data_IF_404215469878
#
_entry.id   IF_404215469878
#
_cell.length_a   1.000
_cell.length_b   1.000
_cell.length_c   1.000
_cell.angle_alpha   90.00
_cell.angle_beta   90.00
_cell.angle_gamma   90.00
#
_symmetry.space_group_name_H-M   'P 1'
#
loop_
_entity.id
_entity.type
_entity.pdbx_description
1 polymer ?
#
# COMPACT_ATOMS: atom_id res chain seq x y z
N UNK A 1 14.72 14.73 -0.19
CA UNK A 1 13.49 14.91 -0.27
C UNK A 1 12.11 15.52 0.25
N UNK A 2 11.41 16.06 -1.08
CA UNK A 2 10.50 17.22 -0.73
C UNK A 2 9.84 17.34 0.44
N UNK A 3 9.24 18.01 1.88
CA UNK A 3 8.77 17.85 2.41
C UNK A 3 7.32 18.23 2.29
N UNK A 4 6.20 17.64 2.75
CA UNK A 4 4.72 17.84 2.38
C UNK A 4 4.23 18.40 2.82
N UNK A 5 3.41 19.63 1.89
CA UNK A 5 2.59 20.72 2.25
C UNK A 5 1.29 19.77 3.81
N UNK A 6 1.67 20.99 4.62
CA UNK A 6 1.19 20.22 5.79
C UNK A 6 -0.19 19.99 5.20
N UNK A 7 -1.40 20.31 4.23
CA UNK A 7 -2.75 19.88 4.34
C UNK A 7 -2.53 18.70 3.35
N UNK A 8 -1.48 18.19 3.31
CA UNK A 8 -1.52 16.82 3.06
C UNK A 8 -0.28 15.93 3.86
N UNK A 9 -0.23 16.36 5.06
CA UNK A 9 0.54 15.11 6.01
C UNK A 9 -0.32 13.77 6.06
N UNK A 10 -1.45 14.27 6.11
CA UNK A 10 -2.38 12.78 6.73
C UNK A 10 -2.46 12.22 5.57
N UNK A 11 -2.41 12.60 4.01
CA UNK A 11 -2.47 11.68 3.48
C UNK A 11 -1.32 10.60 3.03
N UNK A 12 -1.93 9.68 2.59
CA UNK A 12 -0.63 8.49 1.79
C UNK A 12 0.01 9.34 0.76
N UNK A 13 1.40 8.71 0.41
CA UNK A 13 2.06 9.34 -0.59
C UNK A 13 1.54 9.00 -2.18
N UNK A 14 1.88 10.28 -2.86
CA UNK A 14 0.82 10.78 -4.12
C UNK A 14 -0.07 10.78 -3.67
N UNK A 15 -0.94 11.06 -2.78
CA UNK A 15 -2.15 11.53 -3.06
C UNK A 15 -2.17 13.42 -2.70
N UNK A 16 -3.16 13.71 -3.33
CA UNK A 16 -3.49 15.18 -2.79
C UNK A 16 -4.87 15.74 -2.94
N UNK A 17 -4.90 16.70 -1.31
CA UNK A 17 -6.10 17.03 -1.54
C UNK A 17 -6.29 18.45 -2.10
N UNK A 18 -7.60 19.26 -2.87
CA UNK A 18 -7.59 20.27 -3.37
C UNK A 18 -8.75 20.71 -2.72
N UNK A 19 -8.71 21.95 -2.01
CA UNK A 19 -9.71 22.93 -1.53
C UNK A 19 -10.17 23.50 -2.44
N UNK A 20 -11.10 24.09 -2.35
CA UNK A 20 -11.64 25.15 -3.58
C UNK A 20 -13.35 26.25 -2.89
N UNK A 21 -12.94 27.30 -2.57
CA UNK A 21 -13.84 27.84 -1.81
C UNK A 21 -14.95 28.02 -2.89
N UNK A 22 -16.10 27.64 -2.91
CA UNK A 22 -17.39 28.03 -3.79
C UNK A 22 -17.95 29.68 -3.62
N UNK A 23 -18.39 30.02 -4.47
CA UNK A 23 -19.31 31.20 -4.71
C UNK A 23 -19.98 31.07 -3.66
N UNK A 24 -20.65 30.15 -2.45
CA UNK A 24 -21.26 30.21 -1.46
C UNK A 24 -20.66 30.52 -0.01
N UNK A 25 -19.42 30.40 -0.41
CA UNK A 25 -18.37 29.92 1.27
C UNK A 25 -18.13 28.92 1.36
N UNK A 26 -18.79 27.51 0.64
CA UNK A 26 -18.81 26.62 0.99
C UNK A 26 -17.42 25.81 0.18
N UNK A 27 -16.55 24.78 1.20
CA UNK A 27 -15.93 24.17 0.59
C UNK A 27 -15.62 23.32 -0.22
N UNK A 28 -15.36 22.79 -0.97
CA UNK A 28 -15.23 22.02 -1.88
C UNK A 28 -13.65 21.32 -1.83
N UNK A 29 -14.03 19.76 -1.39
CA UNK A 29 -12.89 19.20 -0.88
C UNK A 29 -12.50 17.87 -1.95
N UNK A 30 -11.84 18.36 -3.20
CA UNK A 30 -11.55 16.89 -3.55
C UNK A 30 -10.27 16.40 -3.66
N UNK A 31 -10.21 15.15 -3.86
CA UNK A 31 -8.93 14.03 -3.42
C UNK A 31 -8.44 13.80 -5.19
N UNK A 32 -7.19 13.98 -4.96
CA UNK A 32 -6.74 13.26 -6.44
C UNK A 32 -5.39 12.78 -5.82
N UNK A 33 -4.68 11.59 -6.79
CA UNK A 33 -3.61 10.87 -7.30
C UNK A 33 -2.42 11.12 -8.15
N UNK A 34 -1.49 11.32 -7.91
CA UNK A 34 -0.05 12.25 -8.41
C UNK A 34 0.56 11.03 -9.24
N UNK A 35 -0.37 10.99 -10.42
CA UNK A 35 0.12 9.78 -11.52
C UNK A 35 1.03 10.43 -12.32
N UNK A 36 2.07 9.09 -12.55
CA UNK A 36 2.82 9.67 -14.24
C UNK A 36 2.26 8.99 -15.15
N UNK A 37 2.51 9.47 -16.34
CA UNK A 37 2.16 8.87 -17.50
C UNK A 37 3.50 8.53 -18.12
N UNK A 38 3.37 7.48 -19.66
CA UNK A 38 4.44 6.30 -19.93
C UNK A 38 5.48 7.27 -20.04
N UNK A 39 4.90 9.10 -20.48
CA UNK A 39 5.79 10.46 -20.78
C UNK A 39 6.68 10.94 -19.72
N UNK A 40 6.64 10.09 -18.41
CA UNK A 40 6.85 10.97 -17.31
C UNK A 40 6.10 12.59 -16.73
N UNK A 41 5.18 12.95 -17.51
CA UNK A 41 3.91 14.03 -17.03
C UNK A 41 3.49 13.41 -15.98
N UNK A 42 3.22 14.50 -15.57
CA UNK A 42 2.30 14.43 -14.25
C UNK A 42 0.89 14.00 -14.56
N UNK A 43 0.09 13.56 -14.10
CA UNK A 43 -1.43 13.30 -14.14
C UNK A 43 -2.12 13.24 -12.83
N UNK A 44 -3.09 14.38 -12.55
CA UNK A 44 -3.62 14.24 -11.83
C UNK A 44 -4.83 13.64 -11.85
N UNK A 45 -4.94 11.78 -11.28
CA UNK A 45 -6.49 11.23 -11.46
C UNK A 45 -7.47 11.43 -10.24
N UNK A 46 -8.44 12.04 -11.02
CA UNK A 46 -9.59 12.44 -9.51
C UNK A 46 -9.67 10.78 -8.85
N UNK A 47 -9.69 10.90 -7.79
CA UNK A 47 -10.49 9.58 -6.80
C UNK A 47 -11.84 9.82 -5.79
N UNK A 48 -12.14 11.02 -6.05
CA UNK A 48 -13.18 11.50 -5.81
C UNK A 48 -13.50 12.28 -4.48
N UNK A 49 -14.21 12.80 -3.76
CA UNK A 49 -14.68 13.38 -2.90
C UNK A 49 -14.33 13.10 -1.23
N UNK A 50 -14.73 11.93 -1.07
CA UNK A 50 -14.85 11.38 0.19
C UNK A 50 -13.67 10.20 0.42
N UNK A 51 -12.57 10.65 1.65
CA UNK A 51 -11.04 10.55 1.97
C UNK A 51 -11.60 9.31 1.89
N UNK A 52 -12.71 8.00 2.59
CA UNK A 52 -12.06 6.52 2.65
C UNK A 52 -12.23 6.21 1.08
N UNK A 53 -13.46 6.46 0.44
CA UNK A 53 -13.17 5.83 -0.99
C UNK A 53 -12.11 6.22 -2.01
N UNK A 54 -11.72 7.43 -1.76
CA UNK A 54 -10.46 8.15 -2.02
C UNK A 54 -9.05 6.98 -1.68
N UNK A 55 -8.46 6.63 -0.67
CA UNK A 55 -7.74 5.98 0.15
C UNK A 55 -7.66 4.64 -0.13
N UNK A 56 -9.15 3.95 -0.42
CA UNK A 56 -9.47 2.38 -0.96
C UNK A 56 -9.06 2.59 -2.66
N UNK A 57 -9.37 3.50 -3.23
CA UNK A 57 -8.62 3.97 -4.54
C UNK A 57 -7.41 4.00 -4.99
N UNK A 58 -6.91 4.81 -3.63
CA UNK A 58 -4.94 5.11 -4.24
C UNK A 58 -4.48 3.76 -3.82
N UNK A 59 -4.89 3.10 -3.22
CA UNK A 59 -4.77 1.76 -2.48
C UNK A 59 -4.50 0.51 -3.53
N UNK A 60 -5.97 0.67 -4.54
CA UNK A 60 -5.63 0.00 -6.33
C UNK A 60 -4.51 0.78 -6.97
N UNK A 61 -4.47 1.71 -6.75
CA UNK A 61 -3.65 2.37 -7.51
C UNK A 61 -1.85 2.18 -7.53
N UNK A 62 -1.48 2.20 -5.93
CA UNK A 62 -0.53 2.09 -5.96
C UNK A 62 -0.08 0.70 -4.95
N UNK A 63 -0.79 -0.14 -5.40
CA UNK A 63 -0.35 -1.46 -4.86
C UNK A 63 0.45 -1.95 -5.57
N UNK A 64 1.98 -2.53 -5.02
CA UNK A 64 3.05 -3.07 -5.65
C UNK A 64 2.52 -4.62 -5.86
N UNK A 65 2.70 -5.15 -7.38
CA UNK A 65 2.35 -6.48 -7.56
C UNK A 65 3.17 -7.05 -6.42
N UNK A 66 2.77 -8.30 -5.76
CA UNK A 66 2.68 -9.15 -5.02
C UNK A 66 4.33 -9.54 -5.78
N UNK A 67 5.42 -10.00 -4.82
CA UNK A 67 6.79 -10.90 -5.45
C UNK A 67 5.91 -11.85 -5.55
N UNK A 68 6.56 -12.26 -7.13
CA UNK A 68 6.12 -13.68 -7.54
C UNK A 68 7.10 -14.87 -6.79
N UNK A 69 8.02 -14.71 -5.75
CA UNK A 69 8.67 -15.72 -5.06
C UNK A 69 7.97 -15.44 -3.69
N UNK A 70 6.96 -15.13 -3.63
CA UNK A 70 6.30 -15.50 -2.22
C UNK A 70 6.15 -17.08 -2.11
N UNK A 71 7.14 -17.82 -1.74
CA UNK A 71 6.81 -18.96 -1.03
C UNK A 71 5.49 -19.07 0.05
N UNK A 72 4.75 -19.83 -0.23
CA UNK A 72 4.12 -19.78 0.74
C UNK A 72 4.39 -20.51 2.16
N UNK A 73 4.11 -19.79 3.16
CA UNK A 73 4.64 -19.80 4.22
C UNK A 73 4.90 -21.70 4.81
N UNK A 74 3.71 -22.04 4.29
CA UNK A 74 3.86 -24.21 4.72
C UNK A 74 4.95 -24.50 3.62
N UNK A 75 4.78 -24.19 2.48
CA UNK A 75 6.26 -24.80 1.83
C UNK A 75 7.52 -24.78 2.53
N UNK A 76 7.29 -23.26 3.27
CA UNK A 76 8.86 -23.50 3.97
C UNK A 76 8.92 -24.29 5.33
N UNK A 77 7.73 -24.42 6.06
CA UNK A 77 7.45 -25.20 6.74
C UNK A 77 7.87 -26.76 6.61
N UNK A 78 7.30 -27.08 5.20
CA UNK A 78 7.03 -28.62 5.07
C UNK A 78 8.99 -28.61 4.47
N UNK A 79 9.62 -27.94 4.15
CA UNK A 79 10.91 -27.95 4.25
C UNK A 79 11.93 -27.72 4.87
N UNK A 80 11.58 -27.41 5.95
CA UNK A 80 12.15 -27.28 7.13
C UNK A 80 12.03 -28.78 8.25
N UNK A 81 10.47 -29.04 7.98
CA UNK A 81 10.17 -30.50 8.48
C UNK A 81 11.48 -31.57 8.05
N UNK A 82 11.48 -31.62 6.42
CA UNK A 82 12.22 -32.78 5.72
C UNK A 82 13.66 -32.63 5.72
N UNK A 83 14.27 -31.30 5.65
CA UNK A 83 15.55 -31.31 5.83
C UNK A 83 16.32 -31.08 7.02
N UNK A 84 15.93 -30.12 8.03
CA UNK A 84 16.39 -29.70 9.26
C UNK A 84 15.79 -30.19 10.50
N UNK A 85 14.66 -30.55 10.67
CA UNK A 85 14.31 -31.30 11.64
C UNK A 85 15.15 -32.40 11.91
N UNK A 86 15.08 -33.93 10.88
CA UNK A 86 16.02 -35.09 10.66
C UNK A 86 17.54 -35.02 11.93
N UNK A 87 17.84 -33.49 11.53
CA UNK A 87 19.14 -33.71 11.44
C UNK A 87 19.35 -32.92 13.39
N UNK A 88 18.19 -32.69 13.76
CA UNK A 88 18.18 -32.05 15.48
C UNK A 88 17.82 -33.32 16.22
N UNK A 89 19.27 -33.14 17.37
CA UNK A 89 18.70 -33.98 18.50
C UNK A 89 17.17 -33.83 18.85
N UNK A 90 16.94 -35.62 19.64
CA UNK A 90 15.57 -35.67 19.44
C UNK A 90 14.79 -34.88 21.00
N UNK A 91 15.80 -34.81 21.81
CA UNK A 91 16.09 -33.62 23.32
C UNK A 91 14.85 -32.23 22.73
N UNK A 92 14.77 -31.82 21.54
CA UNK A 92 14.40 -30.75 21.28
C UNK A 92 13.52 -30.30 19.78
N UNK A 93 12.87 -31.23 19.54
CA UNK A 93 11.80 -32.06 19.05
C UNK A 93 10.51 -31.90 19.79
N UNK A 94 9.80 -30.36 19.54
CA UNK A 94 8.06 -30.71 20.35
C UNK A 94 7.50 -31.75 19.10
N UNK A 95 7.15 -32.98 19.88
CA UNK A 95 6.00 -34.21 18.92
C UNK A 95 5.10 -33.29 19.11
N UNK A 96 4.80 -32.69 18.22
CA UNK A 96 3.25 -32.13 17.99
C UNK A 96 2.49 -33.40 17.49
N UNK A 97 0.97 -33.78 18.49
CA UNK A 97 -0.13 -34.61 18.53
C UNK A 97 -0.68 -34.80 17.14
#
# INVERSE_FOLDING_TARGET
MRAKKAANRDLPPRMIRRVRTLKGGKEWVGYYYDGRNEDGKRVEIPLGGDLDIAKAEWAKLDCKPVPKKSALLGQVFDRYEREIIPGKAPRRRATTC
#
